data_IF_557504045667
#
_entry.id   IF_557504045667
#
_cell.length_a   1.000
_cell.length_b   1.000
_cell.length_c   1.000
_cell.angle_alpha   90.00
_cell.angle_beta   90.00
_cell.angle_gamma   90.00
#
_symmetry.space_group_name_H-M   'P 1'
#
loop_
_entity.id
_entity.type
_entity.pdbx_description
1 polymer ?
#
# COMPACT_ATOMS: atom_id res chain seq x y z
N UNK A 1 2.02 11.83 17.51
CA UNK A 1 1.54 11.09 17.40
C UNK A 1 1.17 10.24 15.83
N UNK A 2 1.88 10.57 15.17
CA UNK A 2 2.14 9.97 13.94
C UNK A 2 3.03 8.54 13.83
N UNK A 3 4.38 8.92 14.63
CA UNK A 3 5.34 8.05 14.83
C UNK A 3 4.77 6.80 15.75
N UNK A 4 4.22 6.89 16.20
CA UNK A 4 3.21 5.65 17.34
C UNK A 4 2.27 5.13 16.45
N UNK A 5 1.70 5.44 15.30
CA UNK A 5 0.68 4.76 14.44
C UNK A 5 1.59 3.90 13.27
N UNK A 6 2.66 4.58 13.06
CA UNK A 6 3.70 4.08 12.10
C UNK A 6 4.34 2.65 12.63
N UNK A 7 4.57 2.71 13.99
CA UNK A 7 5.25 2.22 14.67
C UNK A 7 4.78 0.54 14.86
N UNK A 8 2.95 1.00 15.22
CA UNK A 8 1.67 0.09 15.27
C UNK A 8 1.55 -0.63 14.20
N UNK A 9 1.24 0.01 12.90
CA UNK A 9 1.93 -0.74 11.75
C UNK A 9 2.68 -1.51 11.08
N UNK A 10 4.33 -1.36 12.01
CA UNK A 10 5.21 -1.94 11.62
C UNK A 10 5.29 -3.79 12.44
N UNK A 11 4.57 -3.24 13.93
CA UNK A 11 4.04 -4.65 14.43
C UNK A 11 3.51 -5.50 13.94
N UNK A 12 2.27 -4.76 13.60
CA UNK A 12 0.81 -5.19 12.68
C UNK A 12 1.66 -6.91 11.80
N UNK A 13 2.36 -5.72 10.97
CA UNK A 13 2.92 -6.49 9.78
C UNK A 13 3.84 -7.79 10.41
N UNK A 14 4.60 -7.68 11.48
CA UNK A 14 5.75 -8.49 11.94
C UNK A 14 5.54 -9.19 12.74
N UNK A 15 3.77 -9.51 12.68
CA UNK A 15 2.87 -11.01 13.57
C UNK A 15 3.15 -11.70 11.83
N UNK A 16 2.97 -11.40 10.92
CA UNK A 16 3.08 -12.22 10.09
C UNK A 16 4.38 -12.99 9.55
N UNK A 17 3.90 -14.38 8.66
CA UNK A 17 5.45 -14.77 8.05
C UNK A 17 5.75 -13.97 6.79
N UNK A 18 7.12 -13.03 6.91
CA UNK A 18 7.30 -12.36 6.28
C UNK A 18 8.30 -12.65 4.85
N UNK A 19 7.25 -13.89 4.07
CA UNK A 19 7.70 -14.70 3.15
C UNK A 19 8.11 -13.49 1.84
N UNK A 20 8.50 -13.97 0.61
CA UNK A 20 8.58 -13.41 -0.53
C UNK A 20 7.72 -12.69 -1.39
N UNK A 21 6.57 -13.40 -1.01
CA UNK A 21 4.63 -12.71 -1.63
C UNK A 21 4.64 -11.73 -0.67
N UNK A 22 4.84 -12.00 0.93
CA UNK A 22 4.58 -11.06 1.97
C UNK A 22 5.37 -9.62 1.42
N UNK A 23 6.78 -9.83 1.57
CA UNK A 23 7.69 -8.58 1.40
C UNK A 23 7.33 -7.93 -0.01
N UNK A 24 7.14 -8.78 -1.31
CA UNK A 24 6.81 -8.13 -2.43
C UNK A 24 5.22 -6.97 -2.07
N UNK A 25 4.28 -7.68 -1.71
CA UNK A 25 3.08 -7.09 -1.52
C UNK A 25 3.14 -5.58 -0.55
N UNK A 26 4.05 -5.78 0.83
CA UNK A 26 4.18 -4.60 1.60
C UNK A 26 5.49 -3.65 0.87
N UNK A 27 6.22 -3.84 -0.30
CA UNK A 27 7.36 -3.01 -0.84
C UNK A 27 6.66 -2.77 -1.92
N UNK A 28 5.94 -2.83 -2.54
CA UNK A 28 4.93 -2.40 -4.07
C UNK A 28 3.89 -1.57 -3.14
N UNK A 29 3.35 -1.62 -2.09
CA UNK A 29 1.81 -1.13 -1.82
C UNK A 29 2.58 0.39 -0.39
N UNK A 30 3.89 0.20 -0.17
CA UNK A 30 4.29 1.53 0.40
C UNK A 30 4.48 1.83 -0.81
N UNK A 31 5.45 2.13 -1.73
CA UNK A 31 6.34 2.45 -3.18
C UNK A 31 5.14 3.55 -3.19
N UNK A 32 4.11 2.58 -4.03
CA UNK A 32 2.29 3.21 -4.21
C UNK A 32 2.32 4.42 -3.49
N UNK A 33 1.92 4.28 -2.16
CA UNK A 33 1.26 4.98 -1.32
C UNK A 33 2.24 6.51 -0.58
N UNK A 34 3.73 6.52 -0.75
CA UNK A 34 4.56 6.93 -0.49
C UNK A 34 4.73 7.43 -2.49
N UNK A 35 4.70 7.07 -3.15
CA UNK A 35 4.98 7.91 -4.12
C UNK A 35 3.53 8.94 -5.10
N UNK A 36 2.60 7.95 -4.56
CA UNK A 36 1.06 8.87 -4.86
C UNK A 36 0.91 10.14 -3.90
N UNK A 37 1.61 10.10 -2.55
CA UNK A 37 1.84 11.01 -1.47
C UNK A 37 2.44 12.28 -1.84
N UNK A 38 3.65 11.77 -2.51
CA UNK A 38 4.54 12.63 -3.09
C UNK A 38 4.34 13.32 -4.57
N UNK A 39 3.86 13.10 -5.26
CA UNK A 39 3.37 13.33 -6.79
C UNK A 39 1.90 12.88 -7.30
N UNK A 40 1.04 13.85 -6.41
CA UNK A 40 -0.52 13.23 -6.50
C UNK A 40 -0.96 13.15 -8.24
N UNK A 41 -0.23 13.85 -8.85
CA UNK A 41 -0.21 14.11 -10.53
C UNK A 41 -0.33 12.95 -11.43
N UNK A 42 0.59 11.54 -10.75
CA UNK A 42 0.59 10.38 -11.52
C UNK A 42 -0.97 9.59 -11.57
N UNK A 43 -1.65 10.47 -10.64
CA UNK A 43 -2.89 9.76 -11.22
C UNK A 43 -3.68 11.17 -12.13
N UNK A 44 -3.17 11.67 -12.95
CA UNK A 44 -3.60 12.56 -13.84
C UNK A 44 -5.00 12.02 -14.82
N UNK A 45 -4.04 10.33 -15.64
CA UNK A 45 -5.24 9.97 -16.43
C UNK A 45 -6.02 8.51 -15.52
N UNK A 46 -6.38 8.89 -14.25
CA UNK A 46 -7.36 8.01 -14.15
C UNK A 46 -8.63 8.59 -13.36
N UNK A 47 -9.49 7.88 -13.58
CA UNK A 47 -10.95 8.77 -13.52
C UNK A 47 -11.44 9.35 -12.02
N UNK A 48 -12.12 10.21 -12.06
CA UNK A 48 -12.13 11.30 -10.97
C UNK A 48 -12.39 10.19 -9.40
N UNK A 49 -13.46 9.32 -9.74
CA UNK A 49 -13.66 8.63 -8.77
C UNK A 49 -12.34 7.98 -7.79
N UNK A 50 -11.44 7.44 -9.07
CA UNK A 50 -10.13 6.84 -8.37
C UNK A 50 -9.07 7.62 -7.91
N UNK A 51 -9.43 9.27 -8.93
CA UNK A 51 -7.92 10.24 -8.10
C UNK A 51 -8.23 10.34 -7.01
N UNK A 52 -9.81 10.40 -6.30
CA UNK A 52 -10.60 11.36 -5.34
C UNK A 52 -10.00 10.26 -3.90
N UNK A 53 -10.43 8.56 -3.91
CA UNK A 53 -9.94 7.97 -3.49
C UNK A 53 -8.25 7.56 -3.28
N UNK A 54 -7.54 7.78 -3.95
CA UNK A 54 -6.55 7.49 -4.42
C UNK A 54 -5.40 8.60 -3.63
N UNK A 55 -6.44 10.08 -3.99
CA UNK A 55 -5.42 11.50 -3.49
C UNK A 55 -4.72 11.29 -2.08
N UNK A 56 -4.94 10.50 -1.43
CA UNK A 56 -4.50 9.93 0.46
C UNK A 56 -3.04 8.38 -0.46
N UNK A 57 -2.33 8.91 0.19
CA UNK A 57 -0.84 7.65 0.26
C UNK A 57 -1.65 6.59 0.87
N UNK A 58 -2.03 6.85 1.84
CA UNK A 58 -2.50 5.79 3.24
C UNK A 58 -3.84 4.82 2.31
N UNK A 59 -4.77 5.39 1.52
CA UNK A 59 -5.81 4.74 0.84
C UNK A 59 -5.12 4.18 -0.67
N UNK A 60 -4.09 4.67 -1.35
CA UNK A 60 -3.44 4.17 -2.59
C UNK A 60 -2.50 3.32 -2.05
N UNK A 61 -1.91 3.14 -0.94
CA UNK A 61 -1.13 2.21 -0.13
C UNK A 61 -1.59 0.48 -0.05
N UNK A 62 -3.04 1.15 0.74
CA UNK A 62 -3.79 -0.49 1.39
C UNK A 62 -4.59 -0.70 0.08
N UNK A 63 -5.62 0.23 -1.03
CA UNK A 63 -5.93 -0.30 -1.99
C UNK A 63 -4.57 -1.65 -2.71
N UNK A 64 -4.04 -0.80 -3.03
CA UNK A 64 -2.50 -1.68 -3.49
C UNK A 64 -2.38 -2.94 -3.05
N UNK A 65 -2.31 -2.81 -2.04
CA UNK A 65 -1.84 -4.18 -1.06
C UNK A 65 -2.99 -5.05 -0.88
N UNK A 66 -4.24 -4.49 -1.18
CA UNK A 66 -5.53 -5.75 -1.39
C UNK A 66 -5.20 -6.05 -2.82
N UNK A 67 -5.12 -5.48 -3.76
CA UNK A 67 -5.19 -5.74 -4.99
C UNK A 67 -3.89 -6.53 -5.38
N UNK A 68 -2.73 -6.42 -4.98
CA UNK A 68 -1.93 -7.73 -4.64
C UNK A 68 -1.82 -8.98 -3.88
N UNK A 69 -2.61 -8.53 -2.53
CA UNK A 69 -2.60 -9.82 -1.89
C UNK A 69 -3.89 -10.79 -2.97
N UNK A 70 -4.61 -10.25 -3.85
CA UNK A 70 -5.26 -11.55 -4.58
C UNK A 70 -5.39 -11.57 -5.66
N UNK A 71 -3.90 -11.18 -6.55
CA UNK A 71 -3.36 -11.56 -8.20
C UNK A 71 -2.08 -12.09 -7.54
N UNK A 72 -1.40 -11.77 -6.02
CA UNK A 72 -0.12 -13.07 -5.75
C UNK A 72 -0.94 -14.40 -5.41
N UNK A 73 -0.69 -15.19 -5.93
CA UNK A 73 -0.85 -16.47 -5.55
C UNK A 73 -0.39 -16.65 -3.91
N UNK A 74 -0.86 -17.90 -3.44
CA UNK A 74 -1.03 -18.07 -2.15
C UNK A 74 0.22 -18.80 -2.14
N UNK A 75 1.95 -18.71 -1.41
CA UNK A 75 2.79 -19.63 -1.44
C UNK A 75 2.16 -21.17 -0.70
N UNK A 76 2.53 -22.01 -1.00
CA UNK A 76 1.79 -23.57 -1.03
C UNK A 76 3.25 -23.40 0.64
#
# INVERSE_FOLDING_TARGET
MFGTIAASGVRIVSKEALNRRAIMILAISLAVGLGVSQQPQILQFAPDWLKTLLSSGIAAGGLTAIILNLIFPPEK
#
